data_IF_721182041502
#
_entry.id   IF_721182041502
#
_cell.length_a   1.000
_cell.length_b   1.000
_cell.length_c   1.000
_cell.angle_alpha   90.00
_cell.angle_beta   90.00
_cell.angle_gamma   90.00
#
_symmetry.space_group_name_H-M   'P 1'
#
loop_
_entity.id
_entity.type
_entity.pdbx_description
1 polymer ?
#
# COMPACT_ATOMS: atom_id res chain seq x y z
N UNK A 1 -7.04 21.23 -12.11
CA UNK A 1 -7.05 21.48 -10.32
C UNK A 1 -8.58 22.06 -10.18
N UNK A 2 -9.21 22.40 -10.53
CA UNK A 2 -10.37 22.68 -10.28
C UNK A 2 -11.47 21.60 -10.37
N UNK A 3 -11.63 21.44 -11.85
CA UNK A 3 -12.49 20.28 -12.31
C UNK A 3 -12.62 18.72 -12.20
N UNK A 4 -10.96 18.65 -11.49
CA UNK A 4 -11.00 17.46 -10.77
C UNK A 4 -11.24 17.50 -9.57
N UNK A 5 -11.39 18.11 -8.93
CA UNK A 5 -11.35 18.15 -6.95
C UNK A 5 -13.44 18.23 -7.03
N UNK A 6 -14.04 18.62 -8.75
CA UNK A 6 -14.84 18.19 -8.81
C UNK A 6 -15.55 17.40 -8.94
N UNK A 7 -14.99 16.52 -9.88
CA UNK A 7 -15.34 15.24 -9.98
C UNK A 7 -14.96 14.12 -8.75
N UNK A 8 -14.01 14.11 -8.47
CA UNK A 8 -13.39 13.47 -6.94
C UNK A 8 -15.01 13.86 -5.79
N UNK A 9 -15.62 14.85 -5.69
CA UNK A 9 -16.66 15.24 -4.90
C UNK A 9 -18.08 15.03 -5.26
N UNK A 10 -18.06 14.57 -6.69
CA UNK A 10 -19.38 13.65 -7.25
C UNK A 10 -19.10 12.49 -7.07
N UNK A 11 -18.20 11.94 -6.99
CA UNK A 11 -17.33 10.20 -6.58
C UNK A 11 -17.94 9.95 -5.06
N UNK A 12 -17.85 11.05 -4.40
CA UNK A 12 -18.06 10.84 -3.12
C UNK A 12 -19.76 10.84 -2.92
N UNK A 13 -20.21 11.81 -3.90
CA UNK A 13 -21.63 11.74 -2.55
C UNK A 13 -22.88 10.74 -3.24
N UNK A 14 -22.35 10.26 -4.15
CA UNK A 14 -23.26 8.76 -4.89
C UNK A 14 -23.17 7.59 -3.80
N UNK A 15 -22.52 7.45 -2.99
CA UNK A 15 -22.18 6.24 -1.91
C UNK A 15 -22.08 6.57 -1.05
N UNK A 16 -23.38 7.74 0.20
CA UNK A 16 -23.28 7.59 1.25
C UNK A 16 -22.33 8.93 1.56
N UNK A 17 -22.86 10.20 1.87
CA UNK A 17 -22.18 11.31 2.80
C UNK A 17 -20.77 11.45 3.42
N UNK A 18 -20.19 10.41 3.91
CA UNK A 18 -19.18 9.90 5.27
C UNK A 18 -18.08 9.45 4.64
N UNK A 19 -17.56 9.53 3.25
CA UNK A 19 -16.52 9.25 3.04
C UNK A 19 -15.48 10.72 2.58
N UNK A 20 -13.92 10.39 2.59
CA UNK A 20 -13.19 11.41 1.87
C UNK A 20 -12.02 10.32 1.11
N UNK A 21 -12.28 11.14 -0.25
CA UNK A 21 -11.26 10.94 -1.05
C UNK A 21 -10.17 11.57 -1.68
N UNK A 22 -8.90 11.17 -1.44
CA UNK A 22 -7.89 11.39 -1.50
C UNK A 22 -6.62 10.28 -2.33
N UNK A 23 -5.91 10.99 -3.07
CA UNK A 23 -5.67 9.99 -4.38
C UNK A 23 -5.61 8.91 -5.31
N UNK A 24 -7.08 9.55 -5.97
CA UNK A 24 -8.15 8.61 -6.48
C UNK A 24 -8.45 7.26 -5.60
N UNK A 25 -8.56 7.62 -4.26
CA UNK A 25 -9.08 6.50 -3.09
C UNK A 25 -10.53 7.44 -2.45
N UNK A 26 -11.13 6.69 -2.22
CA UNK A 26 -12.54 6.98 -1.65
C UNK A 26 -12.57 5.89 -0.57
N UNK A 27 -12.49 6.38 0.69
CA UNK A 27 -12.52 5.81 1.89
C UNK A 27 -13.19 6.25 2.96
N UNK A 28 -13.64 5.74 4.07
CA UNK A 28 -14.29 6.04 5.49
C UNK A 28 -14.01 6.48 5.94
N UNK A 29 -14.12 7.18 7.17
CA UNK A 29 -13.40 8.13 7.72
C UNK A 29 -12.34 7.45 8.96
N UNK A 30 -13.68 6.21 9.26
CA UNK A 30 -12.50 5.22 10.21
C UNK A 30 -11.48 4.40 9.59
N UNK A 31 -11.45 4.15 7.96
CA UNK A 31 -10.51 3.58 7.11
C UNK A 31 -9.17 4.80 7.16
N UNK A 32 -9.73 5.65 6.67
CA UNK A 32 -8.83 7.35 6.52
C UNK A 32 -8.21 7.42 7.74
N UNK A 33 -8.55 6.86 9.26
CA UNK A 33 -7.72 6.90 10.44
C UNK A 33 -7.29 5.61 10.62
N UNK A 34 -7.22 4.27 10.32
CA UNK A 34 -6.49 3.57 9.80
C UNK A 34 -5.12 3.68 9.33
N UNK A 35 -5.51 4.35 7.49
CA UNK A 35 -4.57 4.63 6.94
C UNK A 35 -3.37 5.71 7.49
N UNK A 36 -3.97 6.41 8.62
CA UNK A 36 -2.83 7.28 9.18
C UNK A 36 -1.83 6.86 10.00
N UNK A 37 -2.64 5.71 10.33
CA UNK A 37 -1.63 4.92 11.46
C UNK A 37 -0.58 4.00 11.01
N UNK A 38 -0.87 3.64 9.64
CA UNK A 38 -0.34 3.10 8.86
C UNK A 38 1.17 4.21 8.16
N UNK A 39 0.70 5.25 7.95
CA UNK A 39 1.31 6.40 7.15
C UNK A 39 2.81 6.69 8.86
N UNK A 40 2.20 6.83 9.96
CA UNK A 40 3.06 6.86 11.21
C UNK A 40 3.91 5.28 11.05
N UNK A 41 3.66 4.47 10.63
CA UNK A 41 4.83 3.43 11.06
C UNK A 41 5.26 3.49 9.92
N UNK A 42 4.87 3.35 8.43
CA UNK A 42 6.33 3.80 7.54
C UNK A 42 7.17 4.40 8.04
N UNK A 43 6.90 5.96 8.80
CA UNK A 43 7.67 6.84 9.04
C UNK A 43 8.47 6.32 10.03
N UNK A 44 8.39 5.77 11.06
CA UNK A 44 8.89 5.06 11.92
C UNK A 44 10.05 3.95 11.38
N UNK A 45 9.06 3.41 10.44
CA UNK A 45 10.14 2.19 9.34
C UNK A 45 11.52 2.89 9.28
N UNK A 46 11.23 3.72 8.54
CA UNK A 46 12.09 4.64 7.38
C UNK A 46 13.02 5.35 8.56
N UNK A 47 12.93 6.05 9.37
CA UNK A 47 13.80 6.50 10.68
C UNK A 47 14.49 5.57 11.23
N UNK A 48 14.24 4.12 11.71
CA UNK A 48 14.67 3.22 12.28
C UNK A 48 15.29 2.43 10.76
N UNK A 49 15.79 2.82 9.71
CA UNK A 49 16.18 2.72 8.68
C UNK A 49 16.15 1.10 8.45
N UNK A 50 14.92 0.38 8.75
CA UNK A 50 13.93 -0.82 8.77
C UNK A 50 13.44 -1.10 7.32
N UNK A 51 12.81 0.56 6.66
CA UNK A 51 12.78 0.67 4.77
C UNK A 51 13.49 1.47 4.45
N UNK A 52 13.72 0.98 3.34
CA UNK A 52 14.72 2.25 2.50
C UNK A 52 14.16 2.42 1.68
N UNK A 53 14.60 4.07 1.12
CA UNK A 53 13.73 4.82 0.15
C UNK A 53 13.38 3.97 -1.26
N UNK A 54 14.51 3.32 -1.83
CA UNK A 54 13.89 2.05 -2.82
C UNK A 54 13.07 1.05 -2.26
N UNK A 55 12.62 0.28 -1.57
CA UNK A 55 11.46 -0.63 -0.80
C UNK A 55 10.23 0.68 -0.87
N UNK A 56 9.81 1.77 -0.75
CA UNK A 56 9.55 2.23 -0.62
C UNK A 56 8.69 2.99 -1.81
N UNK A 57 9.12 2.92 -2.79
CA UNK A 57 8.88 3.88 -4.48
C UNK A 57 8.47 1.82 -4.98
N UNK A 58 9.01 1.06 -4.53
CA UNK A 58 8.91 -0.12 -5.19
C UNK A 58 7.38 -0.73 -4.20
N UNK A 59 6.66 -0.05 -3.13
CA UNK A 59 4.98 -0.72 -2.86
C UNK A 59 4.41 -0.29 -3.44
N UNK A 60 5.03 0.82 -4.49
CA UNK A 60 3.86 0.87 -5.86
C UNK A 60 3.44 0.21 -6.54
N UNK A 61 4.25 -0.68 -7.15
CA UNK A 61 3.99 -2.22 -7.72
C UNK A 61 3.51 -2.79 -7.04
N UNK A 62 3.50 -2.97 -5.84
CA UNK A 62 3.00 -3.92 -4.98
C UNK A 62 1.37 -3.64 -4.64
N UNK A 63 1.21 -2.48 -4.31
CA UNK A 63 -0.49 -1.85 -4.04
C UNK A 63 -0.86 -1.94 -5.48
N UNK A 64 -0.43 -1.48 -6.77
CA UNK A 64 -1.33 -1.85 -7.95
C UNK A 64 -1.63 -3.42 -7.96
N UNK A 65 -0.53 -3.91 -7.84
CA UNK A 65 -1.15 -5.91 -8.08
C UNK A 65 -1.82 -6.32 -7.21
N UNK A 66 -1.77 -5.97 -6.17
CA UNK A 66 -2.43 -5.91 -5.16
C UNK A 66 -4.12 -5.22 -5.42
N UNK A 67 -4.19 -4.41 -5.65
CA UNK A 67 -5.43 -3.78 -6.56
C UNK A 67 -6.12 -4.20 -7.62
N UNK A 68 -5.33 -4.74 -8.52
CA UNK A 68 -5.70 -5.48 -9.43
C UNK A 68 -6.21 -7.16 -9.42
N UNK A 69 -5.76 -7.73 -8.11
CA UNK A 69 -6.42 -8.59 -7.48
C UNK A 69 -7.47 -9.35 -7.10
N UNK A 70 -8.10 -7.46 -6.32
CA UNK A 70 -9.45 -7.52 -5.67
C UNK A 70 -9.91 -7.51 -7.00
N UNK A 71 -9.71 -6.94 -8.13
CA UNK A 71 -10.71 -6.75 -8.86
C UNK A 71 -10.87 -7.65 -9.84
N UNK A 72 -10.00 -8.57 -9.81
CA UNK A 72 -10.39 -10.02 -10.07
C UNK A 72 -11.00 -10.92 -9.20
N UNK A 73 -11.12 -10.81 -8.48
CA UNK A 73 -12.03 -11.58 -7.37
C UNK A 73 -13.43 -11.32 -7.57
N UNK A 74 -14.29 -12.58 -8.09
CA UNK A 74 -15.86 -11.88 -7.85
C UNK A 74 -15.93 -12.24 -9.85
N UNK A 75 -15.08 -12.78 -10.22
CA UNK A 75 -15.16 -12.96 -11.78
C UNK A 75 -15.45 -14.41 -12.17
N UNK A 76 -16.11 -14.19 -12.82
CA UNK A 76 -16.49 -15.99 -13.25
C UNK A 76 -15.24 -16.52 -14.38
N UNK A 77 -14.76 -15.66 -15.01
CA UNK A 77 -13.50 -15.64 -16.23
C UNK A 77 -12.21 -14.72 -16.24
N UNK A 78 -11.49 -15.36 -16.20
CA UNK A 78 -10.06 -14.89 -15.98
C UNK A 78 -8.99 -15.17 -17.61
N UNK A 79 -8.19 -14.11 -17.76
CA UNK A 79 -7.55 -14.53 -18.79
C UNK A 79 -5.74 -14.85 -18.30
N UNK A 80 -5.32 -15.91 -18.62
CA UNK A 80 -3.86 -16.13 -17.72
C UNK A 80 -3.25 -15.01 -17.29
N UNK A 81 -2.89 -13.70 -18.25
CA UNK A 81 -2.47 -12.67 -18.57
C UNK A 81 -2.73 -11.82 -16.81
N UNK A 82 -3.94 -11.63 -16.58
CA UNK A 82 -4.65 -11.00 -15.44
C UNK A 82 -3.96 -11.52 -14.82
N UNK A 83 -3.82 -12.77 -14.18
CA UNK A 83 -3.45 -13.34 -13.29
C UNK A 83 -1.33 -13.67 -12.60
N UNK A 84 -1.35 -12.33 -13.70
CA UNK A 84 -0.12 -11.91 -13.28
C UNK A 84 0.34 -11.20 -12.00
N UNK A 85 -0.64 -10.42 -11.42
CA UNK A 85 -0.93 -9.82 -10.45
C UNK A 85 -0.60 -10.59 -9.00
N UNK A 86 -1.02 -11.89 -9.00
CA UNK A 86 -1.33 -12.53 -8.06
C UNK A 86 0.32 -12.94 -7.28
N UNK A 87 1.47 -12.56 -8.24
CA UNK A 87 2.59 -12.97 -8.21
C UNK A 87 3.28 -11.66 -6.64
N UNK A 88 2.39 -10.90 -6.06
CA UNK A 88 2.72 -9.96 -5.80
C UNK A 88 3.30 -10.43 -4.31
N UNK A 89 2.70 -11.64 -3.67
CA UNK A 89 3.45 -12.21 -2.60
C UNK A 89 4.78 -12.81 -2.41
N UNK A 90 5.10 -13.56 -3.90
CA UNK A 90 6.43 -13.82 -3.80
C UNK A 90 7.19 -12.46 -4.46
N UNK A 91 6.98 -11.98 -4.88
CA UNK A 91 7.65 -10.67 -5.07
C UNK A 91 7.76 -10.14 -4.56
N UNK A 92 7.03 -9.75 -3.50
CA UNK A 92 7.23 -8.83 -2.10
C UNK A 92 8.13 -9.59 -1.23
N UNK A 93 7.92 -10.90 -0.36
CA UNK A 93 9.25 -11.53 0.39
C UNK A 93 10.25 -11.17 -0.64
N UNK A 94 10.84 -11.54 -1.95
CA UNK A 94 11.77 -11.48 -2.49
C UNK A 94 12.61 -10.25 -2.35
N UNK A 95 11.61 -9.13 -2.30
CA UNK A 95 12.18 -7.47 -2.32
C UNK A 95 12.28 -7.16 -0.47
N UNK A 96 11.60 -8.03 0.23
CA UNK A 96 11.66 -7.54 1.44
C UNK A 96 13.01 -8.13 1.86
N UNK A 97 13.40 -8.80 1.52
CA UNK A 97 14.59 -9.73 2.10
C UNK A 97 15.82 -8.85 1.56
N UNK A 98 15.68 -8.32 0.43
CA UNK A 98 17.07 -7.32 -0.31
C UNK A 98 16.90 -5.94 0.42
N UNK A 99 15.70 -5.83 1.07
CA UNK A 99 15.60 -4.19 1.04
C UNK A 99 15.18 -3.75 2.34
N UNK A 100 14.99 -4.92 3.32
CA UNK A 100 14.39 -4.23 4.44
C UNK A 100 15.35 -4.67 5.67
N UNK A 101 15.47 -3.83 6.41
CA UNK A 101 16.18 -3.96 7.60
C UNK A 101 17.76 -4.39 6.95
N UNK A 102 18.50 -3.42 5.99
CA UNK A 102 19.91 -3.72 5.18
C UNK A 102 21.08 -3.73 5.92
N UNK A 103 20.91 -2.43 6.86
CA UNK A 103 22.08 -1.85 8.06
C UNK A 103 21.77 -3.26 9.24
N UNK A 104 20.90 -4.33 9.42
CA UNK A 104 21.00 -5.08 10.27
C UNK A 104 21.77 -6.70 10.00
N UNK A 105 21.81 -7.69 10.97
CA UNK A 105 22.75 -8.82 10.38
C UNK A 105 22.17 -9.87 11.66
N UNK A 106 22.41 -11.10 10.92
CA UNK A 106 22.04 -12.01 12.05
C UNK A 106 20.58 -12.34 12.22
N UNK A 107 19.93 -13.07 13.14
CA UNK A 107 18.64 -12.96 13.70
C UNK A 107 18.20 -11.88 14.11
N UNK A 108 18.25 -10.85 14.26
CA UNK A 108 17.47 -9.93 14.69
C UNK A 108 16.92 -8.86 13.78
N UNK A 109 18.05 -9.16 12.17
CA UNK A 109 17.46 -8.91 10.59
C UNK A 109 16.66 -9.60 10.30
N UNK A 110 15.75 -11.20 10.81
CA UNK A 110 14.96 -11.80 10.17
C UNK A 110 14.00 -11.72 10.64
N UNK A 111 14.22 -11.34 12.22
CA UNK A 111 12.97 -11.29 12.76
C UNK A 111 12.15 -9.76 12.53
N UNK A 112 13.06 -8.63 12.48
CA UNK A 112 12.19 -7.39 11.68
C UNK A 112 11.80 -7.54 10.02
N UNK A 113 12.45 -8.58 9.40
CA UNK A 113 12.01 -8.57 8.09
C UNK A 113 10.88 -9.81 8.04
N UNK A 114 10.61 -10.28 8.72
CA UNK A 114 9.05 -11.31 9.03
C UNK A 114 8.21 -10.62 9.45
N UNK A 115 8.60 -9.61 10.82
CA UNK A 115 7.03 -8.86 10.99
C UNK A 115 7.27 -7.75 9.96
N UNK A 116 8.10 -7.41 8.92
CA UNK A 116 7.41 -6.05 8.33
C UNK A 116 7.32 -6.94 7.21
N UNK A 117 7.61 -7.98 6.62
CA UNK A 117 6.53 -8.67 5.61
C UNK A 117 5.73 -9.10 5.74
N UNK A 118 4.78 -9.55 6.92
CA UNK A 118 3.59 -9.90 7.55
C UNK A 118 2.66 -8.81 7.52
N UNK A 119 3.02 -7.90 8.49
CA UNK A 119 2.47 -5.82 8.42
C UNK A 119 1.85 -5.72 7.07
N UNK A 120 2.60 -6.35 5.54
CA UNK A 120 3.10 -5.64 4.55
C UNK A 120 2.05 -6.24 3.91
N UNK A 121 2.00 -7.68 3.89
CA UNK A 121 0.81 -8.85 3.50
C UNK A 121 -0.73 -8.60 4.11
N UNK A 122 -0.42 -8.39 5.21
CA UNK A 122 -2.07 -8.12 5.75
C UNK A 122 -2.30 -6.73 5.05
N UNK A 123 -1.38 -5.37 5.23
CA UNK A 123 -1.58 -4.14 4.66
C UNK A 123 -2.32 -4.49 3.35
N UNK A 124 -1.53 -4.89 2.58
CA UNK A 124 -2.08 -5.28 1.23
C UNK A 124 -3.30 -5.87 0.36
N UNK A 125 -3.52 -6.46 1.33
CA UNK A 125 -4.37 -7.40 1.08
C UNK A 125 -5.43 -6.94 1.87
N UNK A 126 -5.85 -6.05 2.69
CA UNK A 126 -6.85 -5.33 3.46
C UNK A 126 -7.28 -4.28 2.95
N UNK A 127 -6.11 -3.15 2.35
CA UNK A 127 -6.06 -2.10 2.02
C UNK A 127 -6.36 -2.22 0.14
N UNK A 128 -5.49 -3.06 -0.27
CA UNK A 128 -5.36 -2.60 -1.82
C UNK A 128 -4.85 -1.46 -1.93
N UNK A 129 -5.24 -0.93 -3.26
CA UNK A 129 -5.21 0.70 -3.55
C UNK A 129 -5.06 1.69 -2.72
N UNK A 130 -5.40 1.17 -1.60
CA UNK A 130 -5.98 2.15 -0.54
C UNK A 130 -4.58 3.05 -0.15
N UNK A 131 -3.98 1.96 0.29
CA UNK A 131 -2.65 2.14 0.86
C UNK A 131 -1.85 2.79 0.21
N UNK A 132 -2.59 3.33 -0.92
CA UNK A 132 -1.64 5.17 -2.09
C UNK A 132 -2.00 6.23 -1.06
N UNK A 133 -2.88 6.58 -0.02
CA UNK A 133 -3.15 7.16 0.66
C UNK A 133 -1.82 7.31 1.73
N UNK A 134 -1.58 6.55 2.37
CA UNK A 134 0.08 7.00 3.57
C UNK A 134 1.00 6.98 2.67
N UNK A 135 1.21 6.29 1.46
CA UNK A 135 2.37 5.75 0.86
C UNK A 135 2.59 7.13 -0.09
N UNK A 136 1.64 7.97 -0.35
CA UNK A 136 1.84 9.09 -1.37
C UNK A 136 1.78 10.30 -0.25
N UNK A 137 1.65 10.47 0.80
CA UNK A 137 1.96 11.35 1.70
C UNK A 137 3.17 11.53 2.53
N UNK A 138 3.74 10.12 2.53
CA UNK A 138 4.84 10.24 3.08
C UNK A 138 6.11 10.35 1.75
N UNK A 139 5.49 10.21 0.68
CA UNK A 139 6.51 10.15 -0.45
C UNK A 139 6.49 11.86 -0.86
N UNK A 140 5.65 12.18 -0.55
CA UNK A 140 6.06 14.10 -0.63
C UNK A 140 6.53 14.16 0.07
N UNK A 141 6.21 14.06 1.18
CA UNK A 141 7.11 15.07 2.74
C UNK A 141 8.53 14.44 2.86
N UNK A 142 9.18 13.36 2.05
CA UNK A 142 10.91 13.18 1.67
C UNK A 142 11.26 13.56 0.39
N UNK A 143 10.38 14.94 -0.09
CA UNK A 143 10.99 15.43 -0.83
C UNK A 143 11.42 16.78 -0.28
#
# INVERSE_FOLDING_TARGET
MANEAESYLENSKDSGRDRVTVFDQSVTWREFEELVKIENTFEKWLDNQWLTKSMLYSLNSFIEMAKAEHLLCGRDYLILTEMECTKWRAMLTYSAERNVASSLKGEERREIVDRVLEQLTYWLTAYGGKLRIPLWKLLYNIR
#
